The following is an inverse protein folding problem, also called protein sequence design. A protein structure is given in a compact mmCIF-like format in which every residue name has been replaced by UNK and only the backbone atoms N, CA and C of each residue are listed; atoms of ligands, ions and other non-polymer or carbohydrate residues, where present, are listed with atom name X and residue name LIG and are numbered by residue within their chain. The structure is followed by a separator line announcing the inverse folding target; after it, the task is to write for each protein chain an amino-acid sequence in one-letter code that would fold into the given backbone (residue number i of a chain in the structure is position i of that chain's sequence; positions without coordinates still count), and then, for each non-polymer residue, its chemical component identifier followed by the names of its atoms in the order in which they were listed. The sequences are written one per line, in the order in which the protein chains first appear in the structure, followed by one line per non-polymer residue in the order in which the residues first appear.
data_IF_640237616696
#
_entry.id   IF_640237616696
#
_cell.length_a   1.000
_cell.length_b   1.000
_cell.length_c   1.000
_cell.angle_alpha   90.00
_cell.angle_beta   90.00
_cell.angle_gamma   90.00
#
_symmetry.space_group_name_H-M   'P 1'
#
loop_
_entity.id
_entity.type
_entity.pdbx_description
1 polymer ?
#
# COMPACT_ATOMS: atom_id res chain seq x y z
N UNK A 1 49.26 -13.27 7.99
CA UNK A 1 47.29 -14.21 8.03
C UNK A 1 46.42 -13.20 7.82
N UNK A 2 45.90 -14.14 6.45
CA UNK A 2 45.04 -13.25 5.68
C UNK A 2 44.22 -12.09 5.87
N UNK A 3 44.11 -10.90 5.01
CA UNK A 3 42.48 -10.14 5.53
C UNK A 3 41.25 -11.11 4.83
N UNK A 4 40.10 -10.97 5.29
CA UNK A 4 38.34 -11.02 4.96
C UNK A 4 37.69 -9.20 4.86
N UNK A 5 37.50 -8.76 3.96
CA UNK A 5 36.58 -8.20 4.19
C UNK A 5 35.55 -8.82 3.86
N UNK A 6 33.93 -8.01 3.46
CA UNK A 6 32.67 -8.43 2.98
C UNK A 6 31.86 -9.02 4.22
N UNK A 7 30.66 -9.15 4.18
CA UNK A 7 29.31 -8.58 3.47
C UNK A 7 28.39 -7.32 3.88
N UNK A 8 28.23 -6.00 3.04
CA UNK A 8 26.97 -5.47 2.06
C UNK A 8 25.86 -7.07 2.49
N UNK A 9 25.04 -5.72 2.94
CA UNK A 9 23.39 -5.72 3.19
C UNK A 9 22.34 -4.53 2.88
N UNK A 10 22.38 -4.85 1.55
CA UNK A 10 20.96 -4.69 1.23
C UNK A 10 20.53 -2.83 1.09
N UNK A 11 20.95 -1.93 0.06
CA UNK A 11 20.21 -0.51 -0.05
C UNK A 11 18.72 -1.00 -0.43
N UNK A 12 17.53 -0.70 -0.19
CA UNK A 12 16.17 -0.91 -0.63
C UNK A 12 16.47 -1.26 -1.79
N UNK A 13 16.24 -1.76 -2.58
CA UNK A 13 15.78 -2.81 -4.29
C UNK A 13 14.74 -1.80 -4.49
N UNK A 14 15.48 -1.26 -5.19
CA UNK A 14 14.61 -0.26 -6.69
C UNK A 14 13.56 -0.59 -6.82
N UNK A 15 12.80 -0.62 -5.89
CA UNK A 15 11.01 0.22 -6.39
C UNK A 15 10.57 1.35 -7.37
N UNK A 16 11.22 2.14 -7.69
CA UNK A 16 11.17 3.58 -8.07
C UNK A 16 10.81 2.74 -9.56
N UNK A 17 10.73 1.92 -10.18
CA UNK A 17 10.49 1.43 -11.86
C UNK A 17 8.97 1.03 -12.18
N UNK A 18 8.43 0.42 -10.99
CA UNK A 18 7.08 -0.44 -10.62
C UNK A 18 6.16 1.07 -10.78
N UNK A 19 5.22 0.76 -11.78
CA UNK A 19 3.76 1.74 -12.09
C UNK A 19 3.46 1.69 -10.58
N UNK A 20 2.97 0.52 -10.08
CA UNK A 20 1.98 0.02 -9.34
C UNK A 20 2.82 1.20 -7.31
N UNK A 21 3.63 0.40 -7.36
CA UNK A 21 4.58 0.83 -5.97
C UNK A 21 4.40 2.77 -6.33
N UNK A 22 4.70 3.31 -7.29
CA UNK A 22 4.70 4.42 -7.69
C UNK A 22 3.40 5.24 -7.25
N UNK A 23 2.05 4.58 -7.90
CA UNK A 23 0.57 4.52 -7.54
C UNK A 23 0.55 4.54 -6.39
N UNK A 24 1.47 3.74 -5.44
CA UNK A 24 0.73 3.44 -4.07
C UNK A 24 1.46 4.68 -3.01
N UNK A 25 2.64 5.00 -3.73
CA UNK A 25 3.41 6.68 -2.65
C UNK A 25 2.96 7.42 -2.98
N UNK A 26 2.01 7.63 -4.40
CA UNK A 26 1.30 8.87 -4.44
C UNK A 26 0.14 9.05 -3.78
N UNK A 27 -0.47 8.20 -3.99
CA UNK A 27 -2.02 7.84 -3.22
C UNK A 27 -1.54 7.80 -1.36
N UNK A 28 -0.51 7.51 -1.04
CA UNK A 28 -0.63 7.47 0.43
C UNK A 28 0.23 8.56 0.68
N UNK A 29 0.61 9.69 -0.16
CA UNK A 29 1.31 11.00 -0.17
C UNK A 29 -0.16 12.10 0.32
N UNK A 30 -1.19 11.26 -0.39
CA UNK A 30 -2.80 12.28 -0.39
C UNK A 30 -3.25 11.64 1.16
N UNK A 31 -2.90 10.64 2.52
CA UNK A 31 -3.26 10.30 3.41
C UNK A 31 -2.08 10.90 4.12
N UNK A 32 -2.57 11.12 5.52
CA UNK A 32 -2.24 11.80 6.77
C UNK A 32 -1.51 11.09 7.52
N UNK A 33 -0.49 9.79 6.78
CA UNK A 33 0.41 9.17 7.27
C UNK A 33 1.58 9.54 6.73
N UNK A 34 2.91 9.19 7.91
CA UNK A 34 4.27 9.79 7.94
C UNK A 34 4.87 8.79 6.60
N UNK A 35 6.09 9.89 5.99
CA UNK A 35 6.87 8.93 5.20
C UNK A 35 7.49 7.94 5.50
N UNK A 36 7.97 7.66 7.33
CA UNK A 36 8.44 6.11 7.28
C UNK A 36 7.60 5.01 7.35
N UNK A 37 5.77 5.38 7.46
CA UNK A 37 5.24 4.41 6.99
C UNK A 37 5.24 3.79 5.46
N UNK A 38 5.07 4.92 4.88
CA UNK A 38 5.21 4.53 3.19
C UNK A 38 6.25 3.74 2.67
N UNK A 39 7.34 4.64 3.08
CA UNK A 39 8.85 3.56 2.69
C UNK A 39 9.06 1.88 3.40
N UNK A 40 8.03 1.95 4.82
CA UNK A 40 7.79 0.40 5.50
C UNK A 40 6.69 -0.20 4.07
N UNK A 41 5.79 0.02 3.87
CA UNK A 41 4.73 -0.51 3.10
C UNK A 41 5.88 -0.78 1.78
N UNK A 42 6.39 0.24 1.15
CA UNK A 42 6.90 0.40 -0.16
C UNK A 42 8.41 -1.34 0.05
N UNK A 43 8.79 -1.39 1.07
CA UNK A 43 9.69 -2.34 1.81
C UNK A 43 9.25 -3.74 1.75
N UNK A 44 8.36 -4.00 2.03
CA UNK A 44 6.99 -5.05 2.52
C UNK A 44 6.72 -5.25 1.07
N UNK A 45 6.76 -4.87 -0.02
CA UNK A 45 6.62 -4.99 -1.75
C UNK A 45 5.09 -5.09 -1.86
N UNK A 46 4.42 -3.83 -1.12
CA UNK A 46 3.25 -3.53 -0.92
C UNK A 46 2.92 -2.81 -2.36
N UNK A 47 1.70 -3.19 -3.45
CA UNK A 47 1.72 -2.54 -4.47
C UNK A 47 -0.18 -1.86 -3.97
N UNK A 48 0.03 -1.19 -4.75
CA UNK A 48 -1.78 -0.01 -4.88
C UNK A 48 -2.48 -1.63 -4.60
N UNK A 49 -2.39 -2.17 -5.72
CA UNK A 49 -3.63 -3.02 -5.67
C UNK A 49 -3.56 -4.43 -4.69
N UNK A 50 -2.72 -4.37 -4.48
CA UNK A 50 -2.78 -5.50 -3.00
C UNK A 50 -3.11 -4.97 -1.59
N UNK A 51 -2.81 -3.80 -1.35
CA UNK A 51 -3.15 -2.97 -0.17
C UNK A 51 -4.85 -2.68 -0.37
N UNK A 52 -5.05 -2.90 -1.64
CA UNK A 52 -7.04 -2.28 -1.75
C UNK A 52 -7.90 -3.01 -2.02
N UNK A 53 -7.42 -4.88 -2.41
CA UNK A 53 -7.62 -5.71 -2.60
C UNK A 53 -7.60 -6.75 -1.52
N UNK A 54 -6.24 -6.68 -1.13
CA UNK A 54 -5.65 -8.29 -0.90
C UNK A 54 -5.40 -8.11 0.45
N UNK A 55 -4.80 -7.14 1.29
CA UNK A 55 -4.55 -6.77 2.44
C UNK A 55 -5.59 -6.28 3.68
N UNK A 56 -5.43 -6.83 4.83
CA UNK A 56 -6.31 -7.07 6.27
C UNK A 56 -5.60 -6.19 7.06
N UNK A 57 -6.02 -5.79 7.96
CA UNK A 57 -4.92 -5.21 9.10
C UNK A 57 -4.40 -5.66 9.46
N UNK A 58 -4.34 -7.04 9.94
CA UNK A 58 -3.52 -7.89 10.55
C UNK A 58 -2.06 -7.74 9.43
N UNK A 59 -2.22 -7.66 8.28
CA UNK A 59 -0.97 -7.57 7.24
C UNK A 59 -0.88 -6.04 7.77
N UNK A 60 -1.24 -5.24 8.05
CA UNK A 60 -0.64 -3.72 8.12
C UNK A 60 0.24 -3.91 9.89
N UNK A 61 -0.33 -4.41 10.65
CA UNK A 61 -0.08 -4.67 11.76
C UNK A 61 1.66 -5.48 12.05
N UNK A 62 1.34 -6.41 10.81
CA UNK A 62 2.36 -7.46 10.64
C UNK A 62 4.18 -6.52 9.68
N UNK A 63 3.75 -5.62 9.34
CA UNK A 63 4.73 -4.63 8.86
C UNK A 63 5.25 -3.68 9.79
N UNK A 64 4.65 -4.06 11.41
CA UNK A 64 4.61 -2.95 12.05
C UNK A 64 4.63 -1.24 12.12
N UNK A 65 3.37 -1.48 11.68
CA UNK A 65 2.97 -0.11 11.56
C UNK A 65 2.57 0.35 12.97
N UNK A 66 2.60 1.33 13.47
CA UNK A 66 2.23 1.90 14.89
C UNK A 66 0.89 2.33 14.87
N UNK A 67 0.25 2.21 15.60
CA UNK A 67 -1.81 1.65 15.76
C UNK A 67 -2.09 3.34 15.78
N UNK A 68 -1.59 4.44 15.52
CA UNK A 68 -2.16 5.47 15.10
C UNK A 68 -1.97 5.79 13.34
N UNK A 69 -1.30 5.40 13.12
CA UNK A 69 -0.91 5.49 11.81
C UNK A 69 -1.54 4.15 10.96
N UNK A 70 -1.66 3.05 11.87
CA UNK A 70 -2.30 1.86 10.48
C UNK A 70 -4.15 2.12 10.94
N UNK A 71 -4.40 2.89 11.71
CA UNK A 71 -5.91 3.61 11.47
C UNK A 71 -5.91 4.35 10.35
N UNK A 72 -5.18 5.34 10.15
CA UNK A 72 -5.26 6.01 9.16
C UNK A 72 -4.69 5.15 7.80
N UNK A 73 -4.34 4.51 7.61
CA UNK A 73 -4.27 3.77 6.40
C UNK A 73 -5.84 3.31 6.54
N UNK A 74 -5.42 2.36 7.56
CA UNK A 74 -7.48 1.42 7.27
C UNK A 74 -7.80 2.33 7.03
N UNK A 75 -8.35 3.39 7.44
CA UNK A 75 -9.65 4.29 7.57
C UNK A 75 -9.36 5.08 5.80
N UNK A 76 -8.41 4.51 5.33
CA UNK A 76 -8.33 5.52 3.88
C UNK A 76 -8.43 4.04 3.01
N UNK A 77 -7.94 3.23 3.22
CA UNK A 77 -8.29 1.96 1.97
C UNK A 77 -9.52 1.56 2.40
N UNK A 78 -10.54 1.73 3.13
CA UNK A 78 -11.80 1.42 4.08
C UNK A 78 -12.64 2.18 2.70
N UNK A 79 -12.56 3.94 3.00
CA UNK A 79 -12.81 4.55 2.23
C UNK A 79 -12.78 4.65 0.37
N UNK A 80 -11.56 4.32 0.06
CA UNK A 80 -11.38 4.29 -0.88
C UNK A 80 -11.86 2.71 -2.04
N UNK A 81 -12.36 1.87 -1.17
CA UNK A 81 -12.58 0.34 -0.91
C UNK A 81 -14.51 0.60 -1.57
N UNK A 82 -14.43 1.74 -0.87
CA UNK A 82 -16.59 1.92 -0.65
C UNK A 82 -16.95 2.53 -1.68
N UNK A 83 -15.28 3.56 -2.23
CA UNK A 83 -15.83 4.61 -3.56
C UNK A 83 -15.89 3.83 -4.57
N UNK A 84 -14.99 2.54 -4.88
CA UNK A 84 -14.54 1.82 -5.97
C UNK A 84 -15.92 0.26 -5.96
N UNK A 85 -17.19 0.23 -5.02
CA UNK A 85 -17.82 -0.20 -5.14
C UNK A 85 -18.76 0.53 -5.43
N UNK A 86 -19.63 1.87 -5.14
CA UNK A 86 -20.01 2.82 -5.53
C UNK A 86 -19.89 2.88 -7.10
N UNK A 87 -18.40 2.63 -8.02
CA UNK A 87 -19.13 2.96 -9.35
C UNK A 87 -19.60 1.78 -9.96
N UNK A 88 -19.71 0.78 -9.50
CA UNK A 88 -20.63 -0.30 -10.53
C UNK A 88 -22.11 -0.91 -9.57
N UNK A 89 -22.96 0.36 -9.95
CA UNK A 89 -24.12 -0.15 -9.57
C UNK A 89 -25.10 0.56 -10.17
N UNK A 90 -24.90 1.37 -11.22
CA UNK A 90 -25.80 1.85 -12.77
C UNK A 90 -26.07 1.76 -13.67
N UNK A 91 -26.16 0.64 -14.05
CA UNK A 91 -26.45 0.01 -15.35
C UNK A 91 -26.54 -1.56 -15.71
N UNK A 92 -27.72 -1.28 -15.05
CA UNK A 92 -28.38 -2.52 -15.34
C UNK A 92 -29.68 -2.19 -15.98
N UNK A 93 -30.27 -2.14 -17.05
CA UNK A 93 -31.09 -1.79 -17.66
C UNK A 93 -32.74 -2.59 -17.38
N UNK A 94 -33.48 -1.91 -17.39
CA UNK A 94 -34.84 -3.12 -18.07
C UNK A 94 -35.68 -1.99 -18.32
N UNK A 95 -35.18 -1.85 -19.83
CA UNK A 95 -36.32 -1.55 -20.57
C UNK A 95 -37.30 -2.56 -21.27
N UNK A 96 -38.02 -2.70 -20.60
CA UNK A 96 -39.56 -3.93 -20.94
C UNK A 96 -40.89 -3.46 -20.22
N UNK A 97 -41.10 -2.52 -20.74
CA UNK A 97 -42.85 -2.71 -21.17
C UNK A 97 -43.01 -1.75 -22.15
#
# INVERSE_FOLDING_TARGET
MKAAATEDGGLPKQNGSNPEVRALVRWLESVPVDKYTINKLCSHDFTLDCLLFMASRDDLMYCGIRGGMLCRIWAAIRARRKTQLSTHNEDSEDTLL
#
